data_IF_157709193278
#
_entry.id   IF_157709193278
#
_cell.length_a   1.000
_cell.length_b   1.000
_cell.length_c   1.000
_cell.angle_alpha   90.00
_cell.angle_beta   90.00
_cell.angle_gamma   90.00
#
_symmetry.space_group_name_H-M   'P 1'
#
loop_
_entity.id
_entity.type
_entity.pdbx_description
1 polymer ?
#
# COMPACT_ATOMS: atom_id res chain seq x y z
N UNK A 1 2.91 -9.39 -6.94
CA UNK A 1 2.24 -9.65 -5.66
C UNK A 1 0.97 -9.76 -5.66
N UNK A 2 0.23 -10.74 -5.73
CA UNK A 2 -1.31 -10.81 -5.79
C UNK A 2 -1.20 -10.60 -4.50
N UNK A 3 -2.38 -10.04 -4.44
CA UNK A 3 -3.48 -10.29 -3.21
C UNK A 3 -4.30 -11.80 -3.64
N UNK A 4 -3.90 -12.61 -2.99
CA UNK A 4 -3.97 -14.02 -3.53
C UNK A 4 -5.50 -14.31 -3.48
N UNK A 5 -6.36 -14.80 -4.47
CA UNK A 5 -7.87 -14.72 -4.30
C UNK A 5 -8.43 -15.37 -3.02
N UNK A 6 -7.46 -16.08 -2.24
CA UNK A 6 -7.86 -16.48 -0.87
C UNK A 6 -8.23 -15.50 -0.26
N UNK A 7 -7.46 -14.14 -0.28
CA UNK A 7 -7.55 -13.09 0.90
C UNK A 7 -8.94 -12.49 0.46
N UNK A 8 -9.23 -12.07 -0.90
CA UNK A 8 -10.56 -11.54 -1.43
C UNK A 8 -11.82 -12.88 -0.82
N UNK A 9 -11.94 -14.22 -1.39
CA UNK A 9 -12.71 -15.17 -0.97
C UNK A 9 -12.96 -15.47 0.43
N UNK A 10 -11.62 -15.24 1.76
CA UNK A 10 -11.72 -15.21 2.89
C UNK A 10 -12.78 -14.27 3.40
N UNK A 11 -12.65 -12.92 2.65
CA UNK A 11 -13.05 -11.91 3.21
C UNK A 11 -14.45 -11.14 2.95
N UNK A 12 -14.94 -12.59 1.65
CA UNK A 12 -16.20 -12.61 1.55
C UNK A 12 -17.31 -12.75 1.98
N UNK A 13 -16.66 -13.99 3.41
CA UNK A 13 -17.54 -14.57 4.33
C UNK A 13 -18.00 -13.30 5.13
N UNK A 14 -19.93 -13.76 5.39
CA UNK A 14 -20.45 -13.00 6.42
C UNK A 14 -20.09 -12.21 7.28
N UNK A 15 -19.50 -13.26 7.55
CA UNK A 15 -18.37 -12.90 9.67
C UNK A 15 -17.42 -12.10 9.75
N UNK A 16 -16.87 -12.04 8.18
CA UNK A 16 -15.54 -11.25 8.18
C UNK A 16 -16.07 -9.48 7.53
N UNK A 17 -17.40 -8.93 8.27
CA UNK A 17 -17.49 -7.59 7.78
C UNK A 17 -16.55 -6.44 7.50
N UNK A 18 -15.60 -6.21 8.77
CA UNK A 18 -15.08 -5.27 8.84
C UNK A 18 -13.89 -5.39 8.09
N UNK A 19 -13.14 -6.94 7.73
CA UNK A 19 -12.19 -6.93 6.60
C UNK A 19 -12.94 -6.85 5.21
N UNK A 20 -13.55 -7.09 4.73
CA UNK A 20 -14.10 -7.16 3.65
C UNK A 20 -14.30 -5.26 3.58
N UNK A 21 -15.30 -4.55 4.27
CA UNK A 21 -14.59 -2.72 4.09
C UNK A 21 -13.25 -2.33 4.07
N UNK A 22 -12.51 -3.12 4.73
CA UNK A 22 -11.24 -2.59 4.83
C UNK A 22 -10.08 -2.99 3.79
N UNK A 23 -10.66 -4.18 3.17
CA UNK A 23 -9.82 -4.54 1.26
C UNK A 23 -10.44 -4.25 0.62
N UNK A 24 -12.39 -3.50 0.43
CA UNK A 24 -12.88 -2.77 -0.60
C UNK A 24 -12.15 -1.28 -0.91
N UNK A 25 -11.82 -0.96 0.58
CA UNK A 25 -11.41 0.51 0.47
C UNK A 25 -10.03 0.64 -0.08
N UNK A 26 -9.24 -0.33 0.41
CA UNK A 26 -7.55 -0.40 -0.11
C UNK A 26 -7.63 -0.26 -1.88
N UNK A 27 -8.37 -1.84 -2.10
CA UNK A 27 -8.39 -2.28 -3.54
C UNK A 27 -8.98 -0.68 -4.36
N UNK A 28 -9.63 -0.06 -3.70
CA UNK A 28 -10.07 1.14 -4.45
C UNK A 28 -8.91 2.17 -4.41
N UNK A 29 -8.76 2.52 -3.49
CA UNK A 29 -7.32 3.27 -3.08
C UNK A 29 -5.85 3.28 -4.41
N UNK A 30 -5.73 1.70 -4.17
CA UNK A 30 -4.86 1.10 -5.26
C UNK A 30 -5.35 1.38 -6.72
N UNK A 31 -6.51 0.95 -7.36
CA UNK A 31 -6.81 1.16 -8.09
C UNK A 31 -6.80 3.03 -8.77
N UNK A 32 -7.22 3.67 -7.78
CA UNK A 32 -7.19 5.02 -8.09
C UNK A 32 -5.66 5.29 -8.06
N UNK A 33 -4.68 5.26 -7.50
CA UNK A 33 -3.07 5.29 -7.69
C UNK A 33 -2.98 4.64 -9.01
N UNK A 34 -3.20 3.13 -9.33
CA UNK A 34 -2.75 2.91 -11.12
C UNK A 34 -3.26 3.96 -12.08
N UNK A 35 -4.53 4.48 -11.66
CA UNK A 35 -4.99 5.08 -12.89
C UNK A 35 -4.15 6.66 -12.76
N UNK A 36 -3.91 7.17 -11.66
CA UNK A 36 -2.80 8.56 -11.82
C UNK A 36 -1.64 8.21 -12.56
N UNK A 37 -0.77 7.30 -12.14
CA UNK A 37 0.64 6.81 -12.56
C UNK A 37 0.88 5.28 -12.74
N UNK A 38 1.07 4.85 -13.65
CA UNK A 38 2.36 3.57 -14.03
C UNK A 38 3.12 3.43 -12.61
N UNK A 39 2.39 2.51 -12.08
CA UNK A 39 3.10 1.53 -10.73
C UNK A 39 2.44 0.39 -10.36
N UNK A 40 3.59 -0.39 -9.93
CA UNK A 40 3.28 -2.04 -10.35
C UNK A 40 1.80 -1.93 -9.01
N UNK A 41 1.05 -3.32 -9.29
CA UNK A 41 0.25 -3.83 -8.48
C UNK A 41 0.63 -4.00 -6.93
N UNK A 42 1.97 -4.49 -6.90
CA UNK A 42 2.42 -4.45 -5.56
C UNK A 42 2.48 -3.24 -4.59
N UNK A 43 2.86 -1.77 -5.27
CA UNK A 43 3.39 -0.94 -4.94
C UNK A 43 2.15 0.02 -4.57
N UNK A 44 1.25 -0.57 -5.61
CA UNK A 44 -0.25 0.09 -5.11
C UNK A 44 -0.52 -0.20 -4.16
N UNK A 45 -0.74 -1.69 -3.60
CA UNK A 45 -1.02 -2.04 -2.56
C UNK A 45 -0.70 -1.16 -1.49
N UNK A 46 0.67 -1.14 -1.28
CA UNK A 46 1.10 -0.52 -0.08
C UNK A 46 0.90 0.44 -0.13
N UNK A 47 0.87 1.26 -0.69
CA UNK A 47 0.86 2.70 -0.75
C UNK A 47 -0.69 2.69 -0.57
N UNK A 48 -1.54 2.07 -0.93
CA UNK A 48 -3.02 2.41 -0.70
C UNK A 48 -3.36 1.76 0.89
N UNK A 49 -2.72 0.93 1.13
CA UNK A 49 -3.20 0.28 2.71
C UNK A 49 -2.43 1.26 3.76
N UNK A 50 -0.89 1.71 3.63
CA UNK A 50 -0.72 2.58 4.27
C UNK A 50 -1.73 4.27 4.29
N UNK A 51 -2.38 4.72 3.29
CA UNK A 51 -2.90 5.69 3.23
C UNK A 51 -4.41 4.87 3.96
N UNK A 52 -5.09 4.46 3.72
CA UNK A 52 -6.70 3.91 4.06
C UNK A 52 -5.83 3.84 5.77
N UNK A 53 -5.35 3.14 6.24
CA UNK A 53 -4.69 3.18 7.28
C UNK A 53 -4.15 4.02 8.37
N UNK A 54 -3.81 5.43 7.17
CA UNK A 54 -2.97 6.44 8.59
C UNK A 54 -1.49 5.80 8.63
N UNK A 55 -1.26 5.29 8.58
CA UNK A 55 0.02 4.35 8.04
C UNK A 55 1.28 5.30 7.20
N UNK A 56 2.44 5.91 8.39
CA UNK A 56 4.14 5.77 7.11
C UNK A 56 4.28 4.51 6.20
N UNK A 57 5.17 4.41 5.27
CA UNK A 57 4.91 3.52 4.77
C UNK A 57 6.82 3.83 4.91
N UNK A 58 7.57 2.91 5.57
CA UNK A 58 8.86 2.79 5.46
C UNK A 58 9.58 1.77 4.49
N UNK A 59 10.67 2.16 3.83
CA UNK A 59 11.11 1.82 2.44
C UNK A 59 12.30 2.42 1.64
N UNK A 60 13.54 2.43 1.68
CA UNK A 60 14.40 3.04 1.21
C UNK A 60 14.04 3.18 -0.58
N UNK A 61 13.05 2.72 -1.26
CA UNK A 61 12.65 3.07 -2.57
C UNK A 61 12.09 4.10 -2.83
N UNK A 62 11.98 5.24 -1.75
CA UNK A 62 11.26 6.99 -1.14
C UNK A 62 11.00 7.21 -2.92
N UNK A 63 11.65 7.48 -3.65
CA UNK A 63 11.66 7.97 -4.96
C UNK A 63 9.96 7.58 -5.52
N UNK A 64 9.83 6.37 -5.73
CA UNK A 64 9.05 5.79 -6.50
C UNK A 64 7.27 6.45 -6.01
N UNK A 65 7.81 6.59 -4.73
CA UNK A 65 6.13 6.80 -4.12
C UNK A 65 6.07 8.62 -3.42
N UNK A 66 6.97 9.34 -4.10
CA UNK A 66 7.29 11.01 -4.39
C UNK A 66 6.07 11.58 -4.57
N UNK A 67 5.07 11.03 -5.39
CA UNK A 67 4.50 11.56 -6.27
C UNK A 67 2.76 11.93 -5.59
N UNK A 68 2.83 10.74 -4.68
CA UNK A 68 1.43 10.77 -3.94
C UNK A 68 1.49 11.31 -1.97
N UNK A 69 1.38 12.50 -2.79
CA UNK A 69 1.38 13.61 -1.68
C UNK A 69 0.21 13.18 -0.31
N UNK A 70 -0.30 12.17 -0.48
CA UNK A 70 -1.22 11.43 0.62
C UNK A 70 -0.26 10.93 1.55
N UNK A 71 0.86 9.98 1.23
CA UNK A 71 1.61 9.17 1.77
C UNK A 71 2.83 9.55 2.52
N UNK A 72 2.82 9.09 3.09
CA UNK A 72 3.87 9.42 4.41
C UNK A 72 4.78 8.59 4.13
N UNK A 73 6.10 8.82 4.16
CA UNK A 73 7.40 7.95 3.54
C UNK A 73 8.50 8.53 4.23
N UNK A 74 8.87 6.72 4.85
CA UNK A 74 10.23 7.29 5.70
C UNK A 74 11.82 6.20 5.06
N UNK A 75 12.53 6.59 5.25
CA UNK A 75 13.58 6.04 4.59
C UNK A 75 14.78 5.50 6.08
N UNK A 76 14.04 3.89 6.45
CA UNK A 76 14.75 3.72 8.38
C UNK A 76 15.98 3.53 7.98
N UNK A 77 16.90 3.52 6.69
CA UNK A 77 18.10 3.65 6.53
C UNK A 77 18.70 4.34 5.58
N UNK A 78 18.13 5.30 5.92
CA UNK A 78 18.59 7.25 5.00
C UNK A 78 20.05 7.12 5.80
N UNK A 79 20.21 7.58 7.30
CA UNK A 79 20.68 7.65 8.00
C UNK A 79 22.18 6.35 8.92
N UNK A 80 21.97 5.15 7.70
CA UNK A 80 22.86 4.60 7.62
C UNK A 80 24.19 4.99 7.11
N UNK A 81 25.54 5.63 7.81
CA UNK A 81 26.61 6.17 7.29
C UNK A 81 27.17 4.51 6.74
N UNK A 82 27.59 5.20 5.52
CA UNK A 82 28.44 4.09 4.35
C UNK A 82 29.68 3.73 5.75
N UNK A 83 29.61 3.06 6.56
CA UNK A 83 31.17 2.86 7.23
C UNK A 83 31.91 1.92 5.96
N UNK A 84 33.13 2.97 5.81
CA UNK A 84 34.17 2.43 4.41
C UNK A 84 34.28 1.19 4.84
#
# INVERSE_FOLDING_TARGET
MLIDSNIIIFASRPAQRDLRQSTASVLDKAVELRQRRKISLGDSLIAASAIVFGHSLATHNTIDFAWIPELQVLDPISNISKTP
#
